data_IF_971992762032
#
_entry.id   IF_971992762032
#
_cell.length_a   1.000
_cell.length_b   1.000
_cell.length_c   1.000
_cell.angle_alpha   90.00
_cell.angle_beta   90.00
_cell.angle_gamma   90.00
#
_symmetry.space_group_name_H-M   'P 1'
#
loop_
_entity.id
_entity.type
_entity.pdbx_description
1 polymer ?
#
# COMPACT_ATOMS: atom_id res chain seq x y z
N UNK A 1 34.22 -45.80 4.47
CA UNK A 1 34.22 -45.96 3.31
C UNK A 1 33.84 -44.90 3.27
N UNK A 2 34.53 -44.25 1.60
CA UNK A 2 34.10 -43.14 1.18
C UNK A 2 33.50 -44.07 -0.06
N UNK A 3 32.39 -43.31 -0.84
CA UNK A 3 31.84 -43.39 -2.17
C UNK A 3 30.70 -42.00 -2.16
N UNK A 4 30.30 -41.72 -3.74
CA UNK A 4 30.33 -40.58 -3.48
C UNK A 4 29.33 -40.10 -4.15
N UNK A 5 28.88 -38.41 -4.86
CA UNK A 5 27.93 -37.63 -5.87
C UNK A 5 27.24 -38.04 -6.53
N UNK A 6 25.85 -37.11 -5.86
CA UNK A 6 25.46 -36.58 -7.47
C UNK A 6 24.80 -34.97 -7.38
N UNK A 7 25.90 -34.64 -8.35
CA UNK A 7 25.34 -32.91 -8.33
C UNK A 7 23.79 -32.75 -8.89
N UNK A 8 23.25 -31.97 -8.31
CA UNK A 8 21.77 -31.80 -9.41
C UNK A 8 21.90 -30.30 -9.52
N UNK A 9 22.38 -29.91 -11.12
CA UNK A 9 22.18 -28.75 -11.34
C UNK A 9 20.78 -28.63 -12.31
N UNK A 10 19.71 -27.73 -11.46
CA UNK A 10 18.42 -27.68 -12.23
C UNK A 10 18.29 -26.03 -12.68
N UNK A 11 18.62 -25.36 -13.93
CA UNK A 11 18.54 -24.87 -14.48
C UNK A 11 17.49 -24.14 -14.75
N UNK A 12 16.93 -23.68 -13.83
CA UNK A 12 15.32 -22.88 -14.34
C UNK A 12 15.32 -21.84 -15.31
N UNK A 13 15.11 -22.07 -16.48
CA UNK A 13 14.60 -21.45 -17.47
C UNK A 13 13.61 -20.70 -17.12
N UNK A 14 13.63 -18.88 -17.01
CA UNK A 14 13.04 -18.09 -16.89
C UNK A 14 12.24 -17.88 -17.98
N UNK A 15 10.56 -17.91 -18.27
CA UNK A 15 10.24 -17.79 -19.64
C UNK A 15 10.18 -15.91 -19.57
N UNK A 16 10.94 -15.62 -20.96
CA UNK A 16 10.98 -14.39 -21.11
C UNK A 16 9.61 -14.01 -21.59
N UNK A 17 8.70 -13.70 -20.96
CA UNK A 17 7.30 -12.53 -21.16
C UNK A 17 7.56 -11.44 -20.05
N UNK A 18 8.43 -10.98 -20.12
CA UNK A 18 8.65 -9.49 -19.44
C UNK A 18 8.82 -8.46 -20.27
N UNK A 19 8.76 -7.90 -21.46
CA UNK A 19 8.78 -7.43 -22.25
C UNK A 19 7.96 -6.62 -23.14
N UNK A 20 7.34 -5.84 -22.86
CA UNK A 20 6.44 -4.71 -23.09
C UNK A 20 5.90 -3.62 -22.79
N UNK A 21 5.64 -2.47 -22.66
CA UNK A 21 4.99 -1.51 -22.10
C UNK A 21 5.62 -0.20 -21.82
N UNK A 22 7.04 0.11 -22.19
CA UNK A 22 7.86 1.37 -21.77
C UNK A 22 7.19 2.43 -23.45
N UNK A 23 6.28 3.03 -22.93
CA UNK A 23 6.35 4.58 -23.82
C UNK A 23 5.06 5.32 -23.25
N UNK A 24 5.73 6.39 -22.70
CA UNK A 24 4.95 8.18 -22.99
C UNK A 24 5.44 9.02 -21.52
N UNK A 25 6.44 9.22 -21.68
CA UNK A 25 6.94 10.70 -22.78
C UNK A 25 5.49 11.61 -22.52
N UNK A 26 5.88 12.47 -21.70
CA UNK A 26 5.89 13.98 -21.38
C UNK A 26 7.21 14.81 -20.59
N UNK A 27 7.68 15.09 -21.58
CA UNK A 27 8.69 16.10 -21.84
C UNK A 27 8.79 17.27 -21.06
N UNK A 28 9.81 17.75 -19.76
CA UNK A 28 10.00 18.72 -19.15
C UNK A 28 10.93 19.86 -20.50
N UNK A 29 9.98 20.93 -20.13
CA UNK A 29 10.55 22.49 -20.69
C UNK A 29 10.95 23.49 -19.19
N UNK A 30 12.29 23.95 -19.52
CA UNK A 30 12.50 24.85 -18.78
C UNK A 30 13.14 26.23 -19.17
N UNK A 31 12.75 27.03 -17.89
CA UNK A 31 13.04 28.64 -17.77
C UNK A 31 12.34 29.65 -18.80
N UNK A 32 12.45 30.65 -17.92
CA UNK A 32 12.77 31.61 -17.31
C UNK A 32 12.02 32.87 -16.72
N UNK A 33 12.50 33.59 -15.55
CA UNK A 33 11.78 34.66 -15.38
C UNK A 33 12.09 35.32 -13.33
N UNK A 34 13.25 35.89 -13.20
CA UNK A 34 13.74 36.77 -12.11
C UNK A 34 12.88 38.31 -12.06
N UNK A 35 12.61 38.42 -11.01
CA UNK A 35 12.83 38.96 -9.28
C UNK A 35 12.15 40.06 -8.46
N UNK A 36 12.28 39.67 -7.36
CA UNK A 36 12.35 40.96 -6.37
C UNK A 36 10.88 41.36 -5.40
N UNK A 37 11.31 41.51 -4.91
CA UNK A 37 10.84 42.77 -3.64
C UNK A 37 10.38 42.43 -2.44
N UNK A 38 10.76 43.34 -1.36
CA UNK A 38 10.64 42.93 0.12
C UNK A 38 9.38 43.88 0.57
N UNK A 39 8.72 44.00 1.69
CA UNK A 39 7.86 44.57 2.16
C UNK A 39 7.66 43.75 3.33
N UNK A 40 8.10 44.46 4.49
CA UNK A 40 7.31 44.06 5.89
C UNK A 40 6.49 44.31 6.50
N UNK A 41 5.37 43.95 7.70
CA UNK A 41 4.70 44.21 8.67
C UNK A 41 2.88 43.90 8.39
N UNK A 42 2.20 43.09 8.73
CA UNK A 42 1.81 43.42 10.45
C UNK A 42 1.51 42.02 10.92
N UNK A 43 1.12 42.17 12.06
CA UNK A 43 0.86 40.71 12.82
C UNK A 43 -1.04 40.91 12.85
N UNK A 44 -1.65 39.49 13.06
CA UNK A 44 -2.79 39.30 13.37
C UNK A 44 -3.74 38.84 12.66
N UNK A 45 -4.11 37.86 11.83
CA UNK A 45 -5.67 37.04 12.64
C UNK A 45 -5.56 35.53 11.54
N UNK A 46 -6.20 34.60 12.94
CA UNK A 46 -6.78 33.30 12.51
C UNK A 46 -5.92 32.47 11.05
N UNK A 47 -5.22 31.86 10.95
CA UNK A 47 -4.95 31.38 9.98
C UNK A 47 -5.98 30.23 9.22
N UNK A 48 -6.32 30.22 7.60
CA UNK A 48 -6.94 29.57 7.26
C UNK A 48 -6.72 28.19 6.49
N UNK A 49 -6.25 27.25 7.62
CA UNK A 49 -5.69 25.88 6.77
C UNK A 49 -6.68 25.16 6.35
N UNK A 50 -7.80 25.45 5.80
CA UNK A 50 -8.47 25.00 4.78
C UNK A 50 -7.87 24.56 3.52
N UNK A 51 -7.26 24.03 3.16
CA UNK A 51 -6.61 23.66 1.44
C UNK A 51 -6.32 22.78 1.65
N UNK A 52 -7.20 21.93 1.81
CA UNK A 52 -7.00 20.09 0.85
C UNK A 52 -8.16 19.14 1.09
N UNK A 53 -9.15 19.36 1.72
CA UNK A 53 -10.24 18.48 1.98
C UNK A 53 -11.44 18.73 0.95
N UNK A 54 -11.71 18.72 -0.32
CA UNK A 54 -12.26 18.78 -1.04
C UNK A 54 -11.88 17.74 -2.09
N UNK A 55 -13.07 16.51 -1.87
CA UNK A 55 -13.55 15.77 -2.86
C UNK A 55 -14.36 14.93 -1.87
N UNK A 56 -15.04 15.01 -1.26
CA UNK A 56 -16.37 14.01 -0.43
C UNK A 56 -17.48 15.25 0.22
N UNK A 57 -18.79 14.42 -1.14
CA UNK A 57 -19.78 15.24 -0.65
C UNK A 57 -20.13 14.12 0.68
N UNK A 58 -21.17 14.82 1.52
CA UNK A 58 -21.62 14.48 2.46
C UNK A 58 -22.60 13.13 2.07
N UNK A 59 -22.31 11.94 2.17
CA UNK A 59 -23.06 10.93 1.57
C UNK A 59 -22.18 9.96 0.75
N UNK A 60 -21.40 10.47 0.55
CA UNK A 60 -20.29 9.27 -0.79
C UNK A 60 -19.07 9.04 -0.08
N UNK A 61 -18.86 7.40 0.11
CA UNK A 61 -18.00 7.48 0.39
C UNK A 61 -16.30 7.57 -0.35
N UNK A 62 -15.48 8.06 -0.20
CA UNK A 62 -14.38 8.73 -0.96
C UNK A 62 -13.20 7.72 -0.30
N UNK A 63 -13.88 6.50 -0.88
CA UNK A 63 -12.37 5.26 -0.83
C UNK A 63 -11.51 6.26 -1.83
N UNK A 64 -10.27 6.61 -1.12
CA UNK A 64 -8.93 6.92 -1.28
C UNK A 64 -8.62 5.94 -2.70
N UNK A 65 -8.41 4.94 -1.90
CA UNK A 65 -8.16 3.81 -3.31
C UNK A 65 -9.02 2.92 -3.95
N UNK A 66 -8.73 2.95 -5.31
CA UNK A 66 -10.52 2.59 -6.04
C UNK A 66 -9.66 1.65 -6.44
N UNK A 67 -10.31 -0.07 -6.69
CA UNK A 67 -10.24 -1.21 -7.42
C UNK A 67 -10.07 -0.83 -8.55
N UNK A 68 -8.85 -1.47 -8.54
CA UNK A 68 -8.57 -1.65 -10.54
C UNK A 68 -9.22 -1.93 -11.90
N UNK A 69 -8.99 -1.23 -12.76
CA UNK A 69 -10.07 -1.35 -13.95
C UNK A 69 -9.96 -2.85 -14.27
N UNK A 70 -10.78 -3.81 -14.71
CA UNK A 70 -10.45 -4.54 -15.44
C UNK A 70 -10.25 -4.60 -16.93
N UNK A 71 -9.14 -5.39 -17.83
CA UNK A 71 -9.43 -4.50 -19.35
C UNK A 71 -9.82 -5.68 -20.40
N UNK A 72 -10.04 -6.81 -19.39
CA UNK A 72 -11.14 -8.18 -20.44
C UNK A 72 -12.20 -8.29 -20.53
N UNK A 73 -13.20 -8.78 -21.30
CA UNK A 73 -14.50 -8.68 -21.14
C UNK A 73 -15.05 -10.05 -20.11
N UNK A 74 -14.08 -11.35 -20.01
CA UNK A 74 -14.28 -12.62 -19.16
C UNK A 74 -13.46 -12.21 -17.41
N UNK A 75 -14.04 -12.72 -16.71
CA UNK A 75 -13.85 -12.93 -15.13
C UNK A 75 -12.51 -14.11 -15.05
N UNK A 76 -10.98 -13.50 -14.76
CA UNK A 76 -10.19 -14.80 -14.72
C UNK A 76 -9.79 -14.31 -12.94
N UNK A 77 -10.14 -15.20 -12.53
CA UNK A 77 -9.82 -15.17 -11.04
C UNK A 77 -8.21 -14.75 -10.71
N UNK A 78 -7.24 -15.50 -11.00
CA UNK A 78 -5.86 -15.27 -10.75
C UNK A 78 -5.19 -13.97 -11.15
N UNK A 79 -6.01 -13.13 -12.09
CA UNK A 79 -5.80 -11.80 -12.81
C UNK A 79 -6.37 -11.11 -12.04
N UNK A 80 -7.55 -11.35 -11.11
CA UNK A 80 -7.97 -10.62 -10.39
C UNK A 80 -7.64 -10.61 -8.98
N UNK A 81 -7.07 -11.21 -8.39
CA UNK A 81 -6.33 -11.61 -6.99
C UNK A 81 -4.79 -10.90 -7.17
N UNK A 82 -4.02 -11.02 -8.58
CA UNK A 82 -2.93 -10.38 -8.79
C UNK A 82 -3.33 -8.88 -8.30
N UNK A 83 -4.47 -8.12 -9.72
CA UNK A 83 -4.49 -6.70 -9.64
C UNK A 83 -4.87 -6.53 -8.23
N UNK A 84 -5.70 -7.26 -7.50
CA UNK A 84 -6.35 -6.63 -6.23
C UNK A 84 -4.90 -6.41 -5.34
N UNK A 85 -4.32 -7.52 -4.87
CA UNK A 85 -2.93 -7.38 -4.22
C UNK A 85 -2.11 -6.65 -4.60
N UNK A 86 -1.78 -5.59 -6.27
CA UNK A 86 -0.86 -5.03 -6.52
C UNK A 86 -1.34 -3.64 -5.94
N UNK A 87 -2.77 -3.16 -6.11
CA UNK A 87 -3.39 -2.35 -6.05
C UNK A 87 -3.43 -2.05 -4.69
N UNK A 88 -3.93 -2.60 -3.74
CA UNK A 88 -3.96 -2.81 -2.28
C UNK A 88 -1.98 -2.45 -1.86
N UNK A 89 -1.37 -2.86 -2.26
CA UNK A 89 0.35 -2.97 -1.86
C UNK A 89 0.69 -1.33 -1.95
N UNK A 90 0.38 -1.04 -3.44
CA UNK A 90 0.49 0.69 -3.81
C UNK A 90 -0.28 1.49 -2.81
N UNK A 91 -1.49 1.24 -2.52
CA UNK A 91 -2.74 2.44 -1.27
C UNK A 91 -1.60 2.35 -0.31
N UNK A 92 -1.03 1.25 0.00
CA UNK A 92 -0.14 1.21 1.35
C UNK A 92 0.93 2.16 1.36
N UNK A 93 1.80 2.29 0.44
CA UNK A 93 2.58 2.65 0.04
C UNK A 93 2.58 4.16 -0.03
N UNK A 94 1.14 4.69 -0.65
CA UNK A 94 0.57 5.81 -0.50
C UNK A 94 0.06 6.35 0.69
N UNK A 95 -0.12 5.53 1.33
CA UNK A 95 -0.69 5.84 2.90
C UNK A 95 0.44 6.27 3.70
N UNK A 96 1.90 5.30 3.79
CA UNK A 96 2.61 5.05 4.36
C UNK A 96 3.95 6.67 4.12
N UNK A 97 3.78 7.13 2.81
CA UNK A 97 4.15 8.72 2.55
C UNK A 97 3.27 9.35 3.32
N UNK A 98 2.19 9.41 3.14
CA UNK A 98 0.91 10.85 3.72
C UNK A 98 1.38 10.91 5.27
N UNK A 99 1.56 9.37 6.00
CA UNK A 99 2.00 9.53 7.55
C UNK A 99 3.15 10.10 7.85
N UNK A 100 4.19 10.09 6.57
CA UNK A 100 5.49 10.20 7.17
C UNK A 100 5.41 11.83 6.53
N UNK A 101 5.03 11.93 6.05
CA UNK A 101 4.88 13.27 5.43
C UNK A 101 4.21 14.08 6.94
N UNK A 102 3.51 13.57 7.29
CA UNK A 102 2.61 14.25 8.02
C UNK A 102 3.23 14.51 9.31
N UNK A 103 4.01 13.27 9.94
CA UNK A 103 4.67 12.91 11.20
C UNK A 103 6.03 13.67 11.29
N UNK A 104 6.68 13.42 10.12
CA UNK A 104 7.83 13.82 9.94
C UNK A 104 8.71 12.85 10.60
N UNK A 105 8.27 11.29 10.59
CA UNK A 105 8.93 10.37 11.34
C UNK A 105 9.04 9.44 9.97
N UNK A 106 10.34 9.05 9.67
CA UNK A 106 10.78 7.52 8.69
C UNK A 106 9.79 6.43 9.60
N UNK A 107 9.15 5.63 8.91
CA UNK A 107 8.54 4.05 9.41
C UNK A 107 9.62 3.15 8.68
N UNK A 108 9.85 2.21 10.08
CA UNK A 108 10.90 1.05 9.87
C UNK A 108 10.49 0.59 8.73
N UNK A 109 11.16 -0.70 8.14
CA UNK A 109 10.81 -1.67 7.28
C UNK A 109 10.00 -2.44 7.74
N UNK A 110 10.20 -2.93 8.73
CA UNK A 110 9.39 -4.13 9.54
C UNK A 110 7.80 -3.50 9.70
N UNK A 111 7.47 -2.14 9.96
CA UNK A 111 6.58 -1.04 10.24
C UNK A 111 6.00 -1.29 8.59
N UNK A 112 6.51 -1.15 7.94
CA UNK A 112 6.16 -0.69 6.15
C UNK A 112 5.79 -1.97 5.95
N UNK A 113 6.38 -3.46 6.20
CA UNK A 113 6.02 -4.74 5.71
C UNK A 113 4.36 -4.96 6.01
N UNK A 114 4.44 -4.65 7.83
CA UNK A 114 3.18 -4.81 8.74
C UNK A 114 2.18 -4.18 7.98
N UNK A 115 1.82 -2.80 7.47
CA UNK A 115 1.05 -2.10 6.91
C UNK A 115 0.68 -3.05 5.62
N UNK A 116 1.78 -3.05 4.78
CA UNK A 116 1.46 -3.79 3.49
C UNK A 116 0.53 -4.93 3.33
N UNK A 117 0.88 -6.00 4.55
CA UNK A 117 0.07 -6.96 4.71
C UNK A 117 -1.00 -6.67 4.85
N UNK A 118 -1.55 -5.52 6.10
CA UNK A 118 -2.83 -5.44 6.34
C UNK A 118 -3.64 -4.97 4.74
N UNK A 119 -3.25 -4.39 4.39
CA UNK A 119 -3.88 -3.53 3.05
C UNK A 119 -4.09 -4.73 2.05
N UNK A 120 -3.28 -5.49 1.99
CA UNK A 120 -3.35 -7.02 0.83
C UNK A 120 -4.14 -8.04 1.65
N UNK A 121 -3.83 -8.48 3.27
CA UNK A 121 -5.46 -9.35 3.80
C UNK A 121 -7.08 -8.51 3.68
N UNK A 122 -7.07 -6.90 3.94
CA UNK A 122 -8.31 -6.42 3.88
C UNK A 122 -8.92 -6.69 1.70
N UNK A 123 -7.66 -6.49 0.90
CA UNK A 123 -8.15 -6.76 -0.27
C UNK A 123 -8.57 -8.02 -0.77
N UNK A 124 -7.83 -9.22 0.26
CA UNK A 124 -8.25 -10.77 -0.15
C UNK A 124 -9.88 -11.21 0.76
N UNK A 125 -10.38 -9.73 1.77
CA UNK A 125 -11.53 -10.37 2.13
C UNK A 125 -11.53 -10.32 3.75
N UNK A 126 -9.84 -10.33 4.38
CA UNK A 126 -10.02 -10.40 5.70
C UNK A 126 -10.56 -9.71 6.83
N UNK A 127 -10.75 -9.86 7.84
CA UNK A 127 -11.55 -9.01 8.37
C UNK A 127 -10.60 -8.26 8.72
N UNK A 128 -8.96 -7.89 9.09
CA UNK A 128 -8.64 -7.51 9.83
C UNK A 128 -7.85 -7.69 10.80
N UNK A 129 -7.77 -9.01 11.44
CA UNK A 129 -7.89 -9.57 12.26
C UNK A 129 -5.74 -9.47 12.91
N UNK A 130 -5.14 -9.30 13.81
CA UNK A 130 -4.82 -8.98 13.83
C UNK A 130 -3.74 -10.85 13.98
N UNK A 131 -3.13 -11.12 13.21
CA UNK A 131 -2.68 -12.64 13.27
C UNK A 131 -2.03 -12.91 14.33
N UNK A 132 -1.98 -13.61 14.99
CA UNK A 132 -1.35 -14.01 16.17
C UNK A 132 0.02 -14.47 16.62
N UNK A 133 0.54 -15.21 15.11
CA UNK A 133 2.03 -15.07 14.76
C UNK A 133 2.80 -13.73 13.90
N UNK A 134 3.51 -13.73 14.11
CA UNK A 134 4.28 -12.72 12.90
C UNK A 134 4.32 -13.67 11.53
N UNK A 135 4.51 -12.77 10.37
CA UNK A 135 5.37 -13.52 9.35
C UNK A 135 6.47 -14.47 9.42
N UNK A 136 6.60 -15.98 8.30
CA UNK A 136 7.96 -16.58 8.83
C UNK A 136 9.07 -15.87 9.05
N UNK A 137 9.45 -14.74 8.08
CA UNK A 137 10.37 -13.55 7.77
C UNK A 137 11.15 -13.83 9.16
N UNK A 138 9.93 -13.27 10.00
CA UNK A 138 10.54 -13.37 11.98
C UNK A 138 10.90 -14.24 12.44
N UNK A 139 10.99 -15.39 11.73
CA UNK A 139 10.90 -16.77 12.64
C UNK A 139 12.14 -17.75 12.63
N UNK A 140 13.07 -16.72 12.07
CA UNK A 140 14.62 -16.89 11.72
C UNK A 140 15.57 -17.23 13.28
N UNK A 141 16.42 -17.96 13.84
CA UNK A 141 17.06 -17.73 15.06
C UNK A 141 17.71 -16.68 15.38
N UNK A 142 17.67 -15.12 13.96
CA UNK A 142 18.22 -14.25 14.54
C UNK A 142 17.26 -13.00 15.45
N UNK A 143 16.20 -13.28 14.60
CA UNK A 143 14.72 -12.65 15.09
C UNK A 143 14.93 -12.97 16.66
N UNK A 144 14.89 -14.24 17.02
CA UNK A 144 14.85 -14.42 18.30
C UNK A 144 15.42 -13.74 19.52
N UNK A 145 16.60 -12.88 19.00
CA UNK A 145 16.97 -11.56 19.84
C UNK A 145 16.23 -10.33 19.88
N UNK A 146 16.75 -9.64 20.84
CA UNK A 146 15.82 -8.44 21.78
C UNK A 146 15.76 -7.41 20.10
N UNK A 147 16.46 -7.77 19.39
CA UNK A 147 16.65 -6.35 18.14
C UNK A 147 15.61 -7.19 17.08
N UNK A 148 15.71 -8.00 16.69
CA UNK A 148 14.25 -8.84 15.77
C UNK A 148 13.06 -9.16 16.56
N UNK A 149 13.41 -9.03 18.07
CA UNK A 149 11.75 -9.25 18.13
C UNK A 149 10.99 -8.02 18.51
N UNK A 150 12.26 -7.21 18.38
CA UNK A 150 11.70 -5.24 18.61
C UNK A 150 10.90 -5.44 16.87
N UNK A 151 11.92 -5.84 15.98
CA UNK A 151 11.44 -5.69 14.36
C UNK A 151 10.05 -6.59 13.98
N UNK A 152 9.97 -7.34 14.92
CA UNK A 152 8.25 -8.09 14.87
C UNK A 152 7.39 -7.47 16.25
N UNK A 153 7.81 -6.82 16.51
CA UNK A 153 6.89 -5.60 17.67
C UNK A 153 6.06 -4.82 16.66
N UNK A 154 7.71 -4.37 15.57
CA UNK A 154 7.14 -3.02 14.85
C UNK A 154 6.51 -3.53 13.69
N UNK A 155 6.51 -4.35 13.14
CA UNK A 155 5.57 -5.11 11.84
C UNK A 155 4.39 -5.49 12.72
N UNK A 156 3.98 -6.07 13.83
CA UNK A 156 2.38 -6.10 14.65
C UNK A 156 2.00 -4.31 14.70
N UNK A 157 2.78 -3.60 15.02
CA UNK A 157 2.14 -2.17 14.83
C UNK A 157 1.86 -1.78 13.48
N UNK A 158 2.52 -1.68 12.42
CA UNK A 158 2.21 -1.93 11.15
C UNK A 158 1.12 -2.08 10.60
N UNK A 159 0.87 -3.62 11.15
CA UNK A 159 -0.14 -4.55 11.04
C UNK A 159 -1.60 -3.97 10.95
N UNK A 160 -1.55 -3.37 12.77
CA UNK A 160 -2.70 -2.42 13.08
C UNK A 160 -2.65 -1.43 12.79
N UNK A 161 -1.95 -0.54 12.69
CA UNK A 161 -2.05 0.95 11.68
C UNK A 161 -2.66 0.73 10.52
N UNK A 162 -1.89 -0.06 9.67
CA UNK A 162 -2.54 -0.39 8.36
C UNK A 162 -3.82 -1.06 7.83
N UNK A 163 -4.56 -1.90 8.70
CA UNK A 163 -6.15 -2.03 8.98
C UNK A 163 -6.73 -0.36 9.11
N UNK A 164 -6.32 0.22 10.31
CA UNK A 164 -7.32 1.42 10.32
C UNK A 164 -6.84 2.44 8.68
N UNK A 165 -5.82 2.07 8.62
CA UNK A 165 -5.70 3.17 7.34
C UNK A 165 -6.47 2.36 6.26
N UNK A 166 -6.19 1.03 5.61
CA UNK A 166 -6.80 0.61 4.80
C UNK A 166 -8.43 0.64 4.88
N UNK A 167 -9.21 0.81 6.04
CA UNK A 167 -10.50 0.99 5.97
C UNK A 167 -10.87 2.28 5.60
N UNK A 168 -10.29 3.21 6.38
CA UNK A 168 -10.57 4.34 5.70
C UNK A 168 -10.24 4.98 3.98
N UNK A 169 -9.07 4.21 3.26
CA UNK A 169 -8.81 4.35 1.98
C UNK A 169 -10.13 3.48 1.51
N UNK A 170 -10.90 2.80 2.50
CA UNK A 170 -11.89 2.11 1.12
C UNK A 170 -11.14 0.39 0.64
N UNK A 171 -10.42 -0.01 1.26
CA UNK A 171 -10.30 -1.23 0.67
C UNK A 171 -11.03 -2.27 0.99
N UNK A 172 -11.57 -2.29 2.15
CA UNK A 172 -12.27 -3.33 2.42
C UNK A 172 -13.81 -3.54 1.20
N UNK A 173 -13.80 -2.41 0.48
CA UNK A 173 -14.79 -2.85 -0.62
C UNK A 173 -14.27 -3.37 -2.07
N UNK A 174 -13.25 -3.66 -1.98
CA UNK A 174 -12.84 -4.18 -3.10
C UNK A 174 -13.91 -5.77 -3.54
N UNK A 175 -14.00 -6.70 -2.55
CA UNK A 175 -14.18 -7.81 -3.14
C UNK A 175 -16.05 -7.77 -2.61
N UNK A 176 -16.52 -6.71 -2.66
CA UNK A 176 -17.96 -6.47 -2.50
C UNK A 176 -18.59 -6.45 -3.92
N UNK A 177 -18.91 -7.94 -4.54
CA UNK A 177 -20.16 -7.63 -5.38
C UNK A 177 -21.57 -7.24 -5.15
N UNK A 178 -22.26 -6.84 -6.40
CA UNK A 178 -23.47 -6.76 -5.76
C UNK A 178 -24.31 -8.20 -6.18
N UNK A 179 -25.21 -8.01 -5.07
CA UNK A 179 -25.65 -9.71 -5.17
C UNK A 179 -27.22 -9.22 -5.08
N UNK A 180 -28.04 -9.62 -5.86
CA UNK A 180 -29.32 -9.30 -5.70
C UNK A 180 -30.10 -9.62 -4.34
N UNK A 181 -31.10 -8.68 -4.50
CA UNK A 181 -31.31 -8.33 -3.04
C UNK A 181 -30.47 -7.28 -2.06
N UNK A 182 -29.54 -6.97 -2.55
CA UNK A 182 -28.59 -5.85 -1.71
C UNK A 182 -28.92 -4.32 -2.41
N UNK A 183 -30.36 -4.11 -2.21
CA UNK A 183 -30.84 -2.74 -2.60
C UNK A 183 -30.11 -1.56 -1.71
N UNK A 184 -29.68 -0.71 -2.16
CA UNK A 184 -29.20 0.70 -1.50
C UNK A 184 -30.34 0.57 -0.10
N UNK A 185 -30.83 0.16 0.80
CA UNK A 185 -31.87 1.11 1.64
C UNK A 185 -31.02 1.69 2.98
N UNK A 186 -30.86 3.21 2.75
CA UNK A 186 -31.36 4.73 2.76
C UNK A 186 -31.28 5.66 2.49
#
# INVERSE_FOLDING_TARGET
MRQPLMQNRAARLVPAVVLVLLAAGCASSWMNGQQNAVHTAEVNQAGPYEAGAACCAPGASCARCKPPAYCSPWYIDCVDDFLFRKKASRCANTAMKRYEEQSGQELSSAFRAGVRQAYIDLADGSWGLMPAVPPEEYWKAEHRRPAGQHEAQQWFAGYDSGVQWARQDGIDQYRKVATPGMHSGY
#
